data_IF_337578665601
#
_entry.id   IF_337578665601
#
_cell.length_a   1.000
_cell.length_b   1.000
_cell.length_c   1.000
_cell.angle_alpha   90.00
_cell.angle_beta   90.00
_cell.angle_gamma   90.00
#
_symmetry.space_group_name_H-M   'P 1'
#
loop_
_entity.id
_entity.type
_entity.pdbx_description
1 polymer ?
#
# COMPACT_ATOMS: atom_id res chain seq x y z
N UNK A 1 -13.10 -68.83 93.55
CA UNK A 1 -12.75 -68.15 92.48
C UNK A 1 -13.54 -67.49 91.70
N UNK A 2 -13.84 -66.45 92.63
CA UNK A 2 -15.12 -65.24 92.21
C UNK A 2 -14.39 -63.81 91.77
N UNK A 3 -13.27 -63.94 90.82
CA UNK A 3 -12.57 -63.10 90.59
C UNK A 3 -12.38 -62.71 88.98
N UNK A 4 -12.97 -63.33 88.12
CA UNK A 4 -12.91 -63.05 86.49
C UNK A 4 -14.53 -62.78 85.98
N UNK A 5 -15.44 -62.62 86.80
CA UNK A 5 -17.01 -61.86 85.65
C UNK A 5 -16.52 -60.53 86.63
N UNK A 6 -17.09 -59.60 85.95
CA UNK A 6 -17.45 -58.18 86.37
C UNK A 6 -18.49 -58.51 86.86
N UNK A 7 -18.95 -57.90 88.28
CA UNK A 7 -20.22 -57.92 88.73
C UNK A 7 -21.46 -57.64 88.07
N UNK A 8 -22.12 -58.26 87.97
CA UNK A 8 -23.36 -58.00 86.29
C UNK A 8 -23.91 -56.65 86.31
N UNK A 9 -24.20 -55.68 87.91
CA UNK A 9 -24.31 -54.41 87.85
C UNK A 9 -23.19 -53.63 87.10
N UNK A 10 -21.86 -53.83 87.02
CA UNK A 10 -21.00 -52.77 86.16
C UNK A 10 -21.05 -53.32 85.25
N UNK A 11 -21.31 -54.07 84.19
CA UNK A 11 -21.72 -54.14 82.46
C UNK A 11 -22.97 -53.67 82.30
N UNK A 12 -24.21 -53.83 83.02
CA UNK A 12 -25.40 -53.04 83.09
C UNK A 12 -24.68 -51.51 82.99
N UNK A 13 -24.22 -50.92 83.84
CA UNK A 13 -24.07 -49.66 83.45
C UNK A 13 -22.53 -48.94 82.65
N UNK A 14 -21.56 -50.13 82.26
CA UNK A 14 -20.67 -49.76 81.12
C UNK A 14 -21.77 -49.75 80.10
N UNK A 15 -22.47 -50.60 79.65
CA UNK A 15 -23.89 -50.83 78.82
C UNK A 15 -24.58 -49.49 78.62
N UNK A 16 -25.02 -49.05 79.85
CA UNK A 16 -25.80 -47.52 79.70
C UNK A 16 -24.91 -46.60 79.35
N UNK A 17 -23.68 -46.67 79.19
CA UNK A 17 -22.67 -45.37 79.14
C UNK A 17 -22.30 -45.69 77.53
N UNK A 18 -21.62 -46.72 76.82
CA UNK A 18 -21.59 -46.91 75.78
C UNK A 18 -23.04 -46.84 74.98
N UNK A 19 -23.89 -47.25 75.45
CA UNK A 19 -25.52 -46.84 74.15
C UNK A 19 -25.58 -45.16 74.31
N UNK A 20 -25.21 -44.30 75.99
CA UNK A 20 -25.50 -42.88 75.93
C UNK A 20 -24.39 -42.27 75.35
N UNK A 21 -23.00 -42.66 75.39
CA UNK A 21 -21.84 -42.03 73.78
C UNK A 21 -22.28 -42.57 72.61
N UNK A 22 -22.44 -43.82 72.52
CA UNK A 22 -23.14 -44.01 71.01
C UNK A 22 -23.82 -43.00 70.54
N UNK A 23 -25.28 -42.94 71.08
CA UNK A 23 -26.19 -41.86 70.33
C UNK A 23 -25.77 -40.46 70.64
N UNK A 24 -24.86 -40.29 71.31
CA UNK A 24 -24.11 -39.20 71.12
C UNK A 24 -23.39 -38.92 70.04
N UNK A 25 -22.16 -39.55 69.83
CA UNK A 25 -21.47 -40.00 68.55
C UNK A 25 -22.58 -40.14 67.52
N UNK A 26 -23.29 -40.63 67.33
CA UNK A 26 -24.35 -41.32 65.89
C UNK A 26 -24.76 -39.91 65.76
N UNK A 27 -25.22 -38.77 66.71
CA UNK A 27 -26.23 -37.90 66.63
C UNK A 27 -25.57 -36.41 66.10
N UNK A 28 -23.91 -36.80 66.43
CA UNK A 28 -22.92 -35.52 66.64
C UNK A 28 -21.87 -35.81 65.48
N UNK A 29 -21.41 -36.55 65.43
CA UNK A 29 -20.63 -37.41 64.41
C UNK A 29 -21.02 -37.46 62.42
N UNK A 30 -22.59 -37.67 62.56
CA UNK A 30 -23.09 -37.93 61.95
C UNK A 30 -23.22 -37.09 59.98
N UNK A 31 -23.50 -36.19 61.12
CA UNK A 31 -23.29 -34.33 60.48
C UNK A 31 -22.34 -33.76 59.86
N UNK A 32 -21.02 -33.75 60.52
CA UNK A 32 -19.80 -33.12 59.93
C UNK A 32 -19.24 -33.98 59.11
N UNK A 33 -19.19 -35.36 58.96
CA UNK A 33 -19.05 -36.43 58.19
C UNK A 33 -19.36 -36.08 56.59
N UNK A 34 -20.57 -36.18 56.74
CA UNK A 34 -21.58 -36.23 55.58
C UNK A 34 -21.47 -34.78 54.97
N UNK A 35 -21.19 -33.89 55.52
CA UNK A 35 -20.82 -32.48 55.05
C UNK A 35 -19.46 -32.54 54.50
N UNK A 36 -18.77 -33.06 55.15
CA UNK A 36 -17.03 -33.24 54.69
C UNK A 36 -17.00 -33.60 53.25
N UNK A 37 -18.17 -34.87 53.06
CA UNK A 37 -17.75 -35.59 51.81
C UNK A 37 -18.65 -34.70 50.93
N UNK A 38 -19.80 -34.55 50.89
CA UNK A 38 -20.76 -33.45 50.43
C UNK A 38 -19.86 -32.12 49.46
N UNK A 39 -18.89 -31.78 50.66
CA UNK A 39 -18.29 -30.79 50.38
C UNK A 39 -16.97 -31.22 49.25
N UNK A 40 -16.40 -32.33 49.76
CA UNK A 40 -15.67 -32.98 48.65
C UNK A 40 -16.24 -32.93 47.67
N UNK A 41 -17.47 -33.62 47.51
CA UNK A 41 -18.10 -33.70 45.83
C UNK A 41 -18.49 -32.94 45.14
N UNK A 42 -18.57 -31.86 45.77
CA UNK A 42 -19.14 -30.25 45.24
C UNK A 42 -17.73 -30.05 44.40
N UNK A 43 -16.62 -30.30 45.44
CA UNK A 43 -15.46 -29.33 45.17
C UNK A 43 -15.23 -29.97 43.71
N UNK A 44 -15.10 -31.38 43.56
CA UNK A 44 -14.92 -32.27 42.63
C UNK A 44 -15.39 -32.09 41.37
N UNK A 45 -16.96 -31.99 41.49
CA UNK A 45 -17.91 -31.88 40.25
C UNK A 45 -17.52 -30.57 39.89
N UNK A 46 -17.58 -29.33 40.68
CA UNK A 46 -16.95 -27.95 39.88
C UNK A 46 -15.39 -27.67 39.24
N UNK A 47 -14.56 -28.43 40.20
CA UNK A 47 -13.28 -28.77 39.32
C UNK A 47 -13.43 -29.05 37.69
N UNK A 48 -13.92 -30.33 37.98
CA UNK A 48 -14.46 -31.51 36.55
C UNK A 48 -14.92 -30.10 35.29
N UNK A 49 -16.07 -29.87 35.77
CA UNK A 49 -16.70 -28.52 34.70
C UNK A 49 -16.01 -27.35 34.64
N UNK A 50 -15.06 -26.82 35.96
CA UNK A 50 -14.09 -25.53 35.19
C UNK A 50 -13.19 -26.38 34.31
N UNK A 51 -13.00 -27.30 34.45
CA UNK A 51 -11.83 -27.96 33.51
C UNK A 51 -12.11 -28.13 32.24
N UNK A 52 -13.35 -28.92 31.79
CA UNK A 52 -13.95 -29.35 30.78
C UNK A 52 -13.97 -27.83 30.02
N UNK A 53 -14.63 -27.05 30.95
CA UNK A 53 -14.76 -25.24 30.48
C UNK A 53 -13.77 -25.16 30.00
N UNK A 54 -12.56 -24.81 30.91
CA UNK A 54 -12.00 -24.05 30.32
C UNK A 54 -10.77 -24.93 28.89
N UNK A 55 -11.00 -26.31 28.71
CA UNK A 55 -10.54 -27.15 27.61
C UNK A 55 -11.75 -26.84 26.48
N UNK A 56 -12.65 -26.36 26.90
CA UNK A 56 -13.97 -25.70 25.51
C UNK A 56 -13.37 -24.59 24.76
N UNK A 57 -13.29 -23.59 26.20
CA UNK A 57 -12.89 -21.73 25.63
C UNK A 57 -11.40 -22.21 24.93
N UNK A 58 -10.89 -23.12 25.25
CA UNK A 58 -9.36 -23.53 24.75
C UNK A 58 -9.29 -23.81 22.83
N UNK A 59 -10.38 -24.92 22.89
CA UNK A 59 -10.74 -25.34 21.83
C UNK A 59 -11.33 -23.98 20.82
N UNK A 60 -11.92 -23.45 21.31
CA UNK A 60 -12.54 -22.52 20.56
C UNK A 60 -11.92 -21.56 20.37
N UNK A 61 -10.87 -21.08 21.09
CA UNK A 61 -10.02 -19.71 21.34
C UNK A 61 -8.79 -20.30 19.80
N UNK A 62 -8.79 -21.33 20.03
CA UNK A 62 -7.98 -22.08 19.12
C UNK A 62 -8.14 -22.09 17.45
N UNK A 63 -9.77 -22.61 17.40
CA UNK A 63 -10.58 -22.32 16.22
C UNK A 63 -10.48 -20.91 15.41
N UNK A 64 -10.91 -20.15 16.50
CA UNK A 64 -10.98 -18.64 16.08
C UNK A 64 -9.62 -17.89 15.53
N UNK A 65 -8.59 -18.48 16.30
CA UNK A 65 -7.17 -17.73 16.39
C UNK A 65 -6.80 -18.46 14.60
N UNK A 66 -7.09 -19.75 14.54
CA UNK A 66 -6.78 -20.56 13.68
C UNK A 66 -7.61 -19.71 12.06
N UNK A 67 -8.95 -19.37 12.13
CA UNK A 67 -9.71 -18.78 11.39
C UNK A 67 -9.33 -17.26 10.82
N UNK A 68 -8.72 -16.29 12.29
CA UNK A 68 -8.27 -14.92 11.93
C UNK A 68 -7.03 -15.37 11.02
N UNK A 69 -6.19 -16.19 11.45
CA UNK A 69 -4.98 -16.50 10.73
C UNK A 69 -5.03 -16.67 9.52
N UNK A 70 -6.25 -17.07 8.72
CA UNK A 70 -7.15 -17.41 7.65
C UNK A 70 -6.95 -16.36 6.97
N UNK A 71 -7.88 -15.64 7.72
CA UNK A 71 -8.11 -14.57 7.06
C UNK A 71 -7.25 -13.11 6.72
N UNK A 72 -6.49 -12.94 7.77
CA UNK A 72 -5.12 -12.33 7.77
C UNK A 72 -4.10 -12.38 6.30
N UNK A 73 -4.16 -13.80 6.47
CA UNK A 73 -3.25 -14.41 5.59
C UNK A 73 -4.08 -14.16 3.85
N UNK A 74 -5.38 -14.16 3.76
CA UNK A 74 -6.16 -13.84 2.74
C UNK A 74 -6.54 -12.22 2.41
N UNK A 75 -6.56 -11.64 3.55
CA UNK A 75 -6.17 -9.98 3.22
C UNK A 75 -4.82 -9.13 2.92
N UNK A 76 -4.01 -10.48 3.42
CA UNK A 76 -2.70 -9.55 2.99
C UNK A 76 -2.38 -9.90 1.31
N UNK A 77 -2.50 -11.37 1.03
CA UNK A 77 -2.49 -11.97 -0.74
C UNK A 77 -3.18 -10.97 -1.42
N UNK A 78 -4.60 -10.68 -0.90
CA UNK A 78 -5.10 -9.25 -1.93
C UNK A 78 -4.34 -8.54 -1.70
N UNK A 79 -4.17 -7.79 -0.64
CA UNK A 79 -3.22 -6.42 -0.53
C UNK A 79 -2.25 -6.18 -1.47
N UNK A 80 -1.40 -7.81 -1.25
CA UNK A 80 -0.45 -7.57 -2.42
C UNK A 80 -0.71 -7.94 -3.98
N UNK A 81 -1.63 -8.50 -4.00
CA UNK A 81 -1.99 -8.24 -5.69
C UNK A 81 -2.54 -7.58 -5.62
N UNK A 82 -3.83 -6.55 -5.24
CA UNK A 82 -3.59 -4.79 -5.83
C UNK A 82 -2.64 -3.81 -5.65
N UNK A 83 -1.66 -4.56 -4.77
CA UNK A 83 -0.98 -3.07 -5.06
C UNK A 83 0.04 -3.27 -6.13
N UNK A 84 0.28 -5.08 -6.31
CA UNK A 84 1.18 -5.68 -8.02
C UNK A 84 0.64 -4.81 -9.15
N UNK A 85 -1.35 -4.91 -9.08
CA UNK A 85 -1.89 -4.24 -9.89
C UNK A 85 -1.67 -3.12 -10.36
N UNK A 86 -1.56 -2.26 -9.02
CA UNK A 86 -1.42 -0.64 -8.77
C UNK A 86 0.06 -0.03 -9.78
N UNK A 87 0.65 -0.55 -9.05
CA UNK A 87 2.35 -0.80 -9.32
C UNK A 87 1.87 -0.80 -10.80
N UNK A 88 2.13 -1.92 -11.35
CA UNK A 88 2.02 -2.44 -13.06
C UNK A 88 1.32 -1.09 -13.99
N UNK A 89 0.16 -0.69 -13.29
CA UNK A 89 -1.03 0.36 -14.10
C UNK A 89 0.07 1.66 -13.83
N UNK A 90 0.79 1.95 -12.77
CA UNK A 90 1.29 3.29 -12.78
C UNK A 90 2.83 3.11 -13.46
N UNK A 91 3.66 2.01 -13.48
CA UNK A 91 4.26 2.18 -14.66
C UNK A 91 3.80 2.46 -16.21
N UNK A 92 2.58 1.55 -16.19
CA UNK A 92 2.30 1.67 -17.65
C UNK A 92 1.63 3.34 -18.22
N UNK A 93 1.09 3.94 -17.02
CA UNK A 93 0.57 5.94 -16.97
C UNK A 93 1.64 6.62 -17.26
N UNK A 94 3.07 5.89 -16.60
CA UNK A 94 4.37 6.41 -16.98
C UNK A 94 4.89 6.71 -18.23
N UNK A 95 4.68 5.75 -18.13
CA UNK A 95 5.46 4.82 -19.82
C UNK A 95 4.72 5.73 -20.93
N UNK A 96 3.32 5.64 -21.24
CA UNK A 96 2.50 6.33 -21.82
C UNK A 96 2.47 7.82 -21.78
N UNK A 97 2.71 8.46 -20.45
CA UNK A 97 3.11 9.99 -20.77
C UNK A 97 4.07 10.76 -20.68
N UNK A 98 5.26 9.81 -20.77
CA UNK A 98 6.62 9.65 -21.30
C UNK A 98 7.01 9.88 -23.03
N UNK A 99 6.37 8.78 -23.52
CA UNK A 99 5.99 8.62 -24.65
C UNK A 99 5.00 9.55 -25.52
N UNK A 100 4.14 10.41 -24.73
CA UNK A 100 3.77 11.51 -25.19
C UNK A 100 3.88 12.90 -25.36
N UNK A 101 4.80 13.02 -24.33
CA UNK A 101 5.72 13.99 -23.76
C UNK A 101 6.74 14.20 -24.59
N UNK A 102 7.63 12.55 -24.97
CA UNK A 102 8.48 12.81 -26.24
C UNK A 102 8.12 12.99 -27.38
N UNK A 103 6.91 12.72 -28.18
CA UNK A 103 6.12 12.62 -29.53
C UNK A 103 5.50 14.58 -29.49
N UNK A 104 5.06 15.26 -28.43
CA UNK A 104 5.36 16.25 -28.34
C UNK A 104 5.98 17.51 -28.25
N UNK A 105 7.97 16.87 -27.33
CA UNK A 105 9.17 17.29 -27.31
C UNK A 105 9.30 17.10 -29.04
N UNK A 106 9.35 16.12 -29.54
CA UNK A 106 9.86 16.06 -30.97
C UNK A 106 9.21 16.72 -32.43
N UNK A 107 7.52 16.96 -31.84
CA UNK A 107 6.99 17.36 -32.47
C UNK A 107 7.58 19.13 -32.72
N UNK A 108 8.24 19.84 -31.57
CA UNK A 108 7.92 21.15 -30.87
C UNK A 108 9.75 21.44 -31.42
N UNK A 109 10.53 20.43 -31.68
CA UNK A 109 11.46 20.72 -32.08
C UNK A 109 11.80 20.87 -33.37
N UNK A 110 10.82 19.67 -34.55
CA UNK A 110 10.47 19.75 -35.68
C UNK A 110 9.75 21.21 -36.03
N UNK A 111 9.29 21.86 -35.41
CA UNK A 111 8.73 23.34 -35.50
C UNK A 111 9.97 24.27 -36.01
N UNK A 112 10.24 24.11 -34.29
CA UNK A 112 11.76 25.07 -33.81
C UNK A 112 12.74 25.23 -35.65
N UNK A 113 12.93 24.08 -36.12
CA UNK A 113 14.01 23.44 -37.11
C UNK A 113 13.51 24.25 -38.81
N UNK A 114 11.91 23.67 -38.75
CA UNK A 114 11.80 24.64 -39.64
C UNK A 114 11.06 26.24 -40.04
N UNK A 115 11.22 27.14 -38.47
CA UNK A 115 11.16 28.12 -38.61
C UNK A 115 12.74 28.56 -38.66
N UNK A 116 13.88 28.00 -38.18
CA UNK A 116 15.24 28.20 -38.54
C UNK A 116 15.57 27.75 -39.73
N UNK A 117 14.68 27.20 -40.05
CA UNK A 117 15.29 26.83 -41.65
C UNK A 117 14.87 27.83 -43.21
N UNK A 118 13.79 28.14 -42.07
CA UNK A 118 13.07 29.41 -43.52
C UNK A 118 14.25 30.94 -43.08
N UNK A 119 14.46 31.23 -41.70
CA UNK A 119 15.30 32.17 -41.31
C UNK A 119 16.44 32.20 -41.96
N UNK A 120 17.42 30.73 -41.83
CA UNK A 120 18.35 30.72 -43.12
C UNK A 120 18.41 30.58 -44.34
N UNK A 121 17.12 30.37 -44.93
CA UNK A 121 16.78 30.79 -46.36
C UNK A 121 16.25 32.18 -46.74
N UNK A 122 15.94 33.08 -45.82
CA UNK A 122 15.96 34.12 -45.59
C UNK A 122 17.42 35.21 -45.77
N UNK A 123 17.96 34.82 -45.07
CA UNK A 123 19.45 35.48 -44.57
C UNK A 123 20.18 34.91 -45.97
N UNK A 124 20.06 34.08 -46.85
CA UNK A 124 20.76 33.64 -47.88
C UNK A 124 20.27 33.78 -48.72
N UNK A 125 19.47 34.66 -48.96
CA UNK A 125 18.57 35.24 -50.35
C UNK A 125 18.94 36.91 -50.01
N UNK A 126 19.14 37.10 -48.43
CA UNK A 126 19.55 38.38 -49.13
C UNK A 126 20.50 39.02 -48.92
N UNK A 127 21.96 38.15 -48.83
CA UNK A 127 23.45 37.59 -49.10
C UNK A 127 23.36 37.80 -50.59
N UNK A 128 22.70 36.70 -51.29
CA UNK A 128 22.66 36.52 -52.81
C UNK A 128 22.16 38.06 -53.38
N UNK A 129 21.24 38.58 -52.72
CA UNK A 129 20.95 40.25 -53.38
C UNK A 129 21.78 41.02 -53.58
N UNK A 130 22.87 41.26 -51.99
CA UNK A 130 23.78 42.19 -51.49
C UNK A 130 25.07 42.03 -52.47
N UNK A 131 25.17 40.30 -52.93
CA UNK A 131 26.01 39.95 -54.39
C UNK A 131 26.21 40.55 -55.25
N UNK A 132 24.61 40.36 -55.69
CA UNK A 132 23.50 40.59 -56.84
C UNK A 132 24.06 42.18 -57.27
N UNK A 133 23.52 42.78 -56.10
CA UNK A 133 24.06 44.49 -56.40
C UNK A 133 25.12 44.88 -56.63
N UNK A 134 25.93 44.38 -55.68
CA UNK A 134 27.54 44.61 -55.72
C UNK A 134 28.42 44.18 -56.94
N UNK A 135 28.26 43.14 -57.56
CA UNK A 135 28.48 42.45 -59.11
C UNK A 135 27.48 43.76 -60.35
N UNK A 136 26.68 43.97 -59.74
CA UNK A 136 25.59 45.10 -60.96
C UNK A 136 26.44 45.98 -60.65
N UNK A 137 26.97 46.65 -59.81
CA UNK A 137 27.47 47.77 -59.46
C UNK A 137 28.69 48.08 -59.90
N UNK A 138 29.81 47.07 -59.91
CA UNK A 138 30.98 46.89 -60.31
C UNK A 138 30.93 46.86 -61.85
N UNK A 139 29.84 45.71 -62.63
CA UNK A 139 29.95 46.03 -63.95
C UNK A 139 29.47 47.28 -64.65
N UNK A 140 28.23 48.03 -63.82
CA UNK A 140 27.57 49.12 -64.58
C UNK A 140 29.03 50.93 -64.20
N UNK A 141 29.64 49.53 -63.33
CA UNK A 141 30.81 50.89 -63.00
C UNK A 141 32.23 51.03 -64.75
N UNK A 142 32.16 49.79 -64.91
CA UNK A 142 32.80 49.50 -65.61
C UNK A 142 32.31 49.86 -67.27
N UNK A 143 30.76 49.92 -67.43
CA UNK A 143 30.18 50.27 -69.03
C UNK A 143 30.03 51.49 -68.90
N UNK A 144 30.10 52.41 -67.75
CA UNK A 144 29.89 53.43 -67.83
C UNK A 144 31.06 54.49 -67.48
N UNK A 145 32.70 53.87 -68.31
CA UNK A 145 33.26 54.43 -67.88
C UNK A 145 33.93 55.42 -69.04
N UNK A 146 33.12 55.21 -70.13
CA UNK A 146 33.37 56.59 -71.15
C UNK A 146 32.32 57.29 -71.59
N UNK A 147 32.59 58.61 -71.46
CA UNK A 147 31.80 59.99 -70.75
C UNK A 147 30.84 59.53 -72.34
N UNK A 148 30.99 58.88 -73.57
CA UNK A 148 29.46 58.62 -74.30
C UNK A 148 28.75 57.66 -73.59
N UNK A 149 29.09 56.63 -72.85
CA UNK A 149 28.07 55.74 -72.40
C UNK A 149 27.04 57.00 -71.57
N UNK A 150 28.12 57.39 -70.55
CA UNK A 150 27.13 58.70 -70.02
C UNK A 150 26.15 59.21 -70.24
N UNK A 151 26.54 60.01 -71.06
CA UNK A 151 25.43 60.78 -71.92
C UNK A 151 24.41 59.96 -72.47
N UNK A 152 24.68 58.68 -73.26
CA UNK A 152 23.87 57.97 -73.81
C UNK A 152 22.73 57.52 -72.60
N UNK A 153 22.91 57.50 -71.23
CA UNK A 153 22.42 56.72 -69.84
C UNK A 153 21.34 58.01 -69.78
N UNK A 154 21.82 59.47 -69.62
CA UNK A 154 21.35 60.43 -69.42
C UNK A 154 20.36 60.81 -70.51
N UNK A 155 20.42 60.98 -72.00
CA UNK A 155 19.41 60.96 -72.59
C UNK A 155 18.10 60.04 -73.02
N UNK A 156 18.48 58.68 -72.22
CA UNK A 156 17.83 57.44 -71.80
C UNK A 156 16.72 58.43 -70.64
N UNK A 157 17.16 58.52 -69.15
CA UNK A 157 16.95 59.09 -68.70
C UNK A 157 15.57 60.10 -68.44
N UNK A 158 16.11 61.19 -69.49
CA UNK A 158 15.26 61.80 -69.95
C UNK A 158 14.39 61.74 -71.06
N UNK A 159 14.26 60.44 -71.68
CA UNK A 159 13.91 59.84 -72.65
C UNK A 159 12.36 59.15 -71.61
N UNK A 160 12.66 58.57 -70.32
CA UNK A 160 11.25 57.88 -70.12
C UNK A 160 11.00 58.78 -69.21
N UNK A 161 11.60 59.53 -68.85
CA UNK A 161 10.73 61.13 -67.98
C UNK A 161 9.76 61.99 -68.65
N UNK A 162 9.73 61.66 -69.64
CA UNK A 162 8.93 62.88 -70.91
C UNK A 162 7.54 61.76 -71.43
N UNK A 163 8.05 60.72 -70.94
CA UNK A 163 6.56 59.17 -71.40
C UNK A 163 6.09 58.73 -70.26
N UNK A 164 5.89 59.96 -69.32
CA UNK A 164 4.60 59.29 -68.16
C UNK A 164 4.73 60.79 -67.86
#
# INVERSE_FOLDING_TARGET
MDLILPESGLIIWQAIGFIILFVLLAKFAWKPILGALEEREQAIESAILAAENARNEMANLKAQNESLLQEARLERDQLLQKASETSARMIEEAKLEAEKAGAEMIANAKAVIETEKKAALAEVKNQVAILSLEVTEKLLRRELKDESSQKALVEEFVSDLKLN
#
